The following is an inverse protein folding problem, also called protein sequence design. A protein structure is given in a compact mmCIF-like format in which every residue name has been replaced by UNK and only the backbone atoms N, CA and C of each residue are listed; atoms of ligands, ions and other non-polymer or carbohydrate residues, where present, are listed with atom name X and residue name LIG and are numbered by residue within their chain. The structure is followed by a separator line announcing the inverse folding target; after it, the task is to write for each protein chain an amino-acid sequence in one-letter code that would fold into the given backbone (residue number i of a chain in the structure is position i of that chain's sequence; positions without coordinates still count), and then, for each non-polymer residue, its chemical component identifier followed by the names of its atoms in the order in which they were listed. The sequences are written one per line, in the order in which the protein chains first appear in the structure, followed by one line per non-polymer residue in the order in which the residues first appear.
data_IF_325708247039
#
_entry.id   IF_325708247039
#
_cell.length_a   1.000
_cell.length_b   1.000
_cell.length_c   1.000
_cell.angle_alpha   90.00
_cell.angle_beta   90.00
_cell.angle_gamma   90.00
#
_symmetry.space_group_name_H-M   'P 1'
#
loop_
_entity.id
_entity.type
_entity.pdbx_description
1 polymer ?
#
# COMPACT_ATOMS: atom_id res chain seq x y z
N UNK A 1 16.26 5.57 -15.19
CA UNK A 1 15.83 4.94 -13.42
C UNK A 1 14.94 5.91 -13.67
N UNK A 2 13.93 6.38 -14.00
CA UNK A 2 12.87 7.37 -13.19
C UNK A 2 11.98 6.63 -12.20
N UNK A 3 11.87 5.33 -11.94
CA UNK A 3 10.79 4.86 -11.11
C UNK A 3 12.24 5.16 -9.46
N UNK A 4 13.50 4.66 -9.75
CA UNK A 4 14.12 5.19 -8.51
C UNK A 4 14.14 6.63 -8.35
N UNK A 5 13.74 7.14 -8.93
CA UNK A 5 14.06 8.53 -8.64
C UNK A 5 12.50 9.43 -8.13
N UNK A 6 11.81 9.05 -8.42
CA UNK A 6 10.26 8.97 -7.97
C UNK A 6 10.25 8.12 -6.38
N UNK A 7 10.74 7.36 -6.52
CA UNK A 7 11.43 6.61 -4.89
C UNK A 7 12.05 7.30 -3.98
N UNK A 8 12.53 8.30 -3.93
CA UNK A 8 13.76 8.69 -3.70
C UNK A 8 14.50 8.15 -3.09
N UNK A 9 15.59 7.33 -4.25
CA UNK A 9 16.65 6.79 -3.95
C UNK A 9 17.64 6.98 -4.74
N UNK A 10 18.62 7.52 -4.09
CA UNK A 10 20.18 7.63 -4.15
C UNK A 10 21.27 6.95 -5.32
N UNK A 11 21.59 7.70 -6.20
CA UNK A 11 22.45 7.19 -6.78
C UNK A 11 23.71 6.30 -6.06
N UNK A 12 24.32 6.84 -4.82
CA UNK A 12 25.22 6.34 -4.41
C UNK A 12 25.08 5.34 -3.11
N UNK A 13 23.25 4.94 -2.92
CA UNK A 13 23.18 4.00 -2.54
C UNK A 13 22.86 2.60 -3.21
N UNK A 14 22.31 3.11 -4.21
CA UNK A 14 22.34 1.64 -5.48
C UNK A 14 23.28 1.51 -5.63
N UNK A 15 24.84 2.35 -5.51
CA UNK A 15 25.92 1.79 -6.45
C UNK A 15 26.06 -0.10 -5.66
N UNK A 16 26.07 0.44 -4.04
CA UNK A 16 26.20 -0.73 -3.38
C UNK A 16 25.71 -1.99 -3.48
N UNK A 17 24.44 -1.57 -4.02
CA UNK A 17 24.14 -3.05 -4.27
C UNK A 17 23.70 -3.90 -5.66
N UNK A 18 25.36 -3.28 -6.98
CA UNK A 18 25.36 -3.78 -8.02
C UNK A 18 26.40 -4.92 -7.65
N UNK A 19 25.87 -6.27 -8.28
CA UNK A 19 26.56 -7.39 -7.10
C UNK A 19 27.89 -7.81 -7.81
N UNK A 20 28.63 -8.31 -7.60
CA UNK A 20 29.99 -8.45 -8.14
C UNK A 20 30.05 -9.69 -8.49
N UNK A 21 31.40 -10.22 -9.56
CA UNK A 21 31.44 -11.77 -9.80
C UNK A 21 31.15 -12.60 -8.55
N UNK A 22 31.39 -12.68 -7.30
CA UNK A 22 31.40 -13.69 -6.46
C UNK A 22 30.04 -13.76 -6.00
N UNK A 23 29.33 -12.46 -5.94
CA UNK A 23 27.82 -12.22 -5.32
C UNK A 23 26.82 -12.37 -5.96
N UNK A 24 26.71 -13.58 -6.80
CA UNK A 24 25.70 -14.31 -7.74
C UNK A 24 23.96 -14.07 -6.63
N UNK A 25 24.22 -14.44 -5.26
CA UNK A 25 23.17 -14.75 -4.72
C UNK A 25 22.40 -13.30 -4.25
N UNK A 26 23.10 -12.17 -4.98
CA UNK A 26 22.23 -10.53 -4.80
C UNK A 26 21.41 -10.51 -6.05
N UNK A 27 20.08 -10.22 -6.29
CA UNK A 27 19.76 -9.69 -7.00
C UNK A 27 20.01 -8.14 -7.63
N UNK A 28 19.97 -8.02 -8.80
CA UNK A 28 20.18 -6.77 -9.61
C UNK A 28 19.62 -5.59 -9.26
N UNK A 29 19.64 -4.33 -9.27
CA UNK A 29 19.51 -3.40 -8.80
C UNK A 29 18.42 -3.10 -9.44
N UNK A 30 18.28 -3.54 -11.00
CA UNK A 30 17.31 -3.32 -11.48
C UNK A 30 15.96 -4.39 -11.21
N UNK A 31 16.10 -5.36 -10.42
CA UNK A 31 15.35 -6.17 -10.19
C UNK A 31 14.49 -5.84 -8.92
N UNK A 32 15.64 -5.08 -8.37
CA UNK A 32 15.26 -4.62 -6.88
C UNK A 32 14.03 -3.62 -6.87
N UNK A 33 14.67 -2.67 -7.55
CA UNK A 33 13.77 -1.14 -7.64
C UNK A 33 12.71 -1.41 -8.23
N UNK A 34 12.31 -2.57 -9.16
CA UNK A 34 10.91 -3.01 -9.72
C UNK A 34 9.64 -3.69 -8.43
N UNK A 35 10.38 -4.47 -8.19
CA UNK A 35 10.08 -4.77 -6.89
C UNK A 35 9.49 -4.35 -5.58
N UNK A 36 10.37 -3.29 -5.65
CA UNK A 36 10.06 -2.11 -4.19
C UNK A 36 8.87 -0.99 -4.98
N UNK A 37 9.08 -0.59 -6.42
CA UNK A 37 8.00 0.11 -6.80
C UNK A 37 6.34 -0.49 -7.09
N UNK A 38 6.32 -1.63 -7.25
CA UNK A 38 5.50 -2.70 -7.37
C UNK A 38 4.58 -2.83 -6.35
N UNK A 39 5.52 -3.38 -4.77
CA UNK A 39 4.48 -3.21 -3.78
C UNK A 39 4.15 -1.41 -3.01
N UNK A 40 5.06 -0.99 -3.57
CA UNK A 40 4.65 0.55 -3.23
C UNK A 40 3.20 0.83 -3.84
N UNK A 41 2.91 0.87 -5.20
CA UNK A 41 1.80 0.51 -5.77
C UNK A 41 0.89 0.34 -5.05
N UNK A 42 1.13 -1.21 -4.74
CA UNK A 42 -0.17 -1.97 -4.37
C UNK A 42 -0.39 -1.27 -2.88
N UNK A 43 0.18 -0.81 -1.84
CA UNK A 43 0.31 -0.27 -0.74
C UNK A 43 -0.64 0.84 -0.99
N UNK A 44 -0.43 2.05 -1.93
CA UNK A 44 -1.32 2.80 -2.57
C UNK A 44 -2.93 2.44 -2.60
N UNK A 45 -2.84 1.86 -3.57
CA UNK A 45 -4.33 1.06 -4.10
C UNK A 45 -5.07 0.85 -2.90
N UNK A 46 -4.23 -0.59 -2.44
CA UNK A 46 -4.72 -1.00 -0.48
C UNK A 46 -5.36 0.28 0.05
N UNK A 47 -4.54 1.59 0.14
CA UNK A 47 -5.47 2.48 1.01
C UNK A 47 -6.25 3.09 0.69
N UNK A 48 -6.03 3.54 -0.68
CA UNK A 48 -7.35 4.25 -1.36
C UNK A 48 -8.68 3.50 -1.23
N UNK A 49 -8.50 2.31 -1.39
CA UNK A 49 -9.74 0.88 -1.21
C UNK A 49 -9.63 1.39 -0.12
N UNK A 50 -9.19 1.14 0.75
CA UNK A 50 -10.18 1.08 2.48
C UNK A 50 -10.30 2.41 2.63
N UNK A 51 -9.51 4.16 2.30
CA UNK A 51 -10.18 4.96 2.45
C UNK A 51 -11.74 5.12 1.56
N UNK A 52 -11.99 4.46 0.92
CA UNK A 52 -13.29 4.60 -0.12
C UNK A 52 -14.57 4.01 0.67
N UNK A 53 -14.02 2.43 1.29
CA UNK A 53 -15.34 1.77 2.09
C UNK A 53 -15.05 3.03 3.57
N UNK A 54 -14.25 3.68 4.54
CA UNK A 54 -14.46 3.70 5.57
C UNK A 54 -15.37 4.93 5.10
N UNK A 55 -15.07 5.72 4.01
CA UNK A 55 -15.89 7.11 4.00
C UNK A 55 -17.23 7.17 3.46
N UNK A 56 -17.72 5.49 2.77
CA UNK A 56 -18.90 5.04 2.70
C UNK A 56 -19.37 5.02 3.45
N UNK A 57 -18.80 4.47 5.17
CA UNK A 57 -19.72 4.26 5.89
C UNK A 57 -19.58 5.38 6.52
N UNK A 58 -19.38 6.07 7.01
CA UNK A 58 -19.22 7.80 7.38
C UNK A 58 -20.02 8.64 6.58
N UNK A 59 -20.35 8.52 5.03
CA UNK A 59 -21.78 9.35 4.58
C UNK A 59 -23.02 8.41 5.19
N UNK A 60 -23.45 8.63 6.35
CA UNK A 60 -24.70 8.46 6.35
C UNK A 60 -25.62 9.58 6.36
N UNK A 61 -26.94 9.70 5.51
CA UNK A 61 -27.57 10.99 5.02
C UNK A 61 -28.18 11.51 6.48
N UNK A 62 -28.21 11.05 7.75
CA UNK A 62 -28.99 11.69 8.54
C UNK A 62 -27.99 12.39 9.12
N UNK A 63 -27.02 13.36 8.98
CA UNK A 63 -25.88 13.85 9.14
C UNK A 63 -25.70 14.43 11.04
N UNK A 64 -25.17 12.64 11.48
CA UNK A 64 -24.66 12.56 12.55
C UNK A 64 -23.06 12.15 12.74
N UNK A 65 -22.01 13.57 13.27
CA UNK A 65 -20.96 12.98 13.13
C UNK A 65 -20.46 12.57 14.60
N UNK A 66 -20.12 11.58 14.73
CA UNK A 66 -19.71 10.44 15.55
C UNK A 66 -18.76 9.90 15.49
N UNK A 67 -17.18 9.89 16.08
CA UNK A 67 -16.15 9.52 15.68
C UNK A 67 -15.95 8.68 16.67
N UNK A 68 -16.73 6.98 15.69
CA UNK A 68 -16.65 5.35 16.59
C UNK A 68 -15.15 5.02 15.70
N UNK A 69 -14.35 5.06 16.59
CA UNK A 69 -13.29 4.09 16.61
C UNK A 69 -13.99 2.46 16.32
N UNK A 70 -13.88 1.69 15.26
CA UNK A 70 -14.58 0.76 15.16
C UNK A 70 -14.59 -0.46 16.25
N UNK A 71 -15.28 -0.47 17.31
CA UNK A 71 -15.97 -1.37 17.63
C UNK A 71 -16.86 -2.24 16.95
N UNK A 72 -16.62 -3.36 16.40
CA UNK A 72 -17.67 -4.53 16.34
C UNK A 72 -19.46 -4.11 16.65
N UNK A 73 -20.14 -4.11 15.48
CA UNK A 73 -21.01 -4.74 15.21
C UNK A 73 -21.45 -6.46 14.54
N UNK A 74 -21.83 -7.19 15.22
CA UNK A 74 -22.42 -8.62 14.77
C UNK A 74 -23.53 -8.13 13.92
N UNK A 75 -23.13 -8.85 12.65
CA UNK A 75 -24.57 -8.98 11.80
C UNK A 75 -25.79 -9.32 12.27
N UNK A 76 -27.11 -8.85 12.41
CA UNK A 76 -28.42 -9.39 12.65
C UNK A 76 -29.17 -9.54 12.03
N UNK A 77 -29.31 -10.60 11.60
CA UNK A 77 -30.82 -10.79 11.20
C UNK A 77 -31.59 -10.87 10.09
N UNK A 78 -30.95 -11.84 8.98
CA UNK A 78 -31.86 -11.91 7.23
C UNK A 78 -32.77 -13.00 8.31
N UNK A 79 -34.29 -12.27 8.49
CA UNK A 79 -35.65 -13.04 8.90
C UNK A 79 -36.33 -12.03 7.41
N UNK A 80 -36.36 -13.47 6.37
CA UNK A 80 -37.12 -12.97 5.42
C UNK A 80 -38.62 -14.01 5.11
N UNK A 81 -39.52 -13.96 5.00
CA UNK A 81 -41.10 -14.08 5.30
C UNK A 81 -41.58 -15.27 4.42
#
# INVERSE_FOLDING_TARGET
MKMAKEMGLNPRSLIKNIPSKSEQWKAPVSVWIREMYEKRQENAFRKKARKRENHTYVSNPLGGVRNVKKSIVPYAGDGEK
#
